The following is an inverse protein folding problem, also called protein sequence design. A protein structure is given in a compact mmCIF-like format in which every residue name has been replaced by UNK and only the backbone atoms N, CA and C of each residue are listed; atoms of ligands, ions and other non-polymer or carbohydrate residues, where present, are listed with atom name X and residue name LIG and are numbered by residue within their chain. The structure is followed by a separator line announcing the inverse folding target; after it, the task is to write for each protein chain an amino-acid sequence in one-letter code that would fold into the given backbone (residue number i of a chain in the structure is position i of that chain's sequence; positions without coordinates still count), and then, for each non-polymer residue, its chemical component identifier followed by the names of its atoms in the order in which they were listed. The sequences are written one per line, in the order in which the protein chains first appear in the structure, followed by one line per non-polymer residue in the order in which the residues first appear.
data_IF_511216099706
#
_entry.id   IF_511216099706
#
_cell.length_a   1.000
_cell.length_b   1.000
_cell.length_c   1.000
_cell.angle_alpha   90.00
_cell.angle_beta   90.00
_cell.angle_gamma   90.00
#
_symmetry.space_group_name_H-M   'P 1'
#
loop_
_entity.id
_entity.type
_entity.pdbx_description
1 polymer ?
#
# COMPACT_ATOMS: atom_id res chain seq x y z
N UNK A 1 10.70 10.47 4.85
CA UNK A 1 10.57 11.02 3.61
C UNK A 1 9.68 12.66 4.01
N UNK A 2 10.18 14.10 3.07
CA UNK A 2 9.55 14.68 3.78
C UNK A 2 8.10 15.20 2.90
N UNK A 3 7.34 16.17 2.85
CA UNK A 3 6.16 16.19 2.45
C UNK A 3 6.65 16.51 1.10
N UNK A 4 7.56 17.09 -0.17
CA UNK A 4 8.02 17.24 -1.09
C UNK A 4 7.88 15.95 -1.71
N UNK A 5 9.21 15.52 -1.22
CA UNK A 5 9.65 14.02 -1.92
C UNK A 5 8.13 13.00 -1.69
N UNK A 6 6.91 12.99 -0.68
CA UNK A 6 5.83 12.17 -0.84
C UNK A 6 5.07 12.11 -1.96
N UNK A 7 4.81 14.14 -2.47
CA UNK A 7 4.29 14.30 -3.17
C UNK A 7 4.73 13.99 -4.58
N UNK A 8 6.18 14.06 -4.77
CA UNK A 8 6.46 13.19 -5.77
C UNK A 8 6.27 11.90 -6.16
N UNK A 9 6.21 11.53 -5.18
CA UNK A 9 6.12 9.88 -5.26
C UNK A 9 4.66 9.65 -5.50
N UNK A 10 3.45 10.05 -4.90
CA UNK A 10 2.69 10.29 -5.17
C UNK A 10 1.45 10.38 -6.40
N UNK A 11 2.30 11.51 -7.11
CA UNK A 11 1.97 11.83 -8.21
C UNK A 11 2.49 10.94 -9.49
N UNK A 12 3.84 10.41 -9.16
CA UNK A 12 4.28 9.29 -9.96
C UNK A 12 3.68 7.67 -9.79
N UNK A 13 3.30 7.73 -8.59
CA UNK A 13 2.22 6.23 -8.46
C UNK A 13 1.22 6.75 -9.36
N UNK A 14 0.08 7.98 -8.92
CA UNK A 14 -1.24 7.91 -10.30
C UNK A 14 -0.96 8.25 -11.51
N UNK A 15 0.59 8.39 -11.95
CA UNK A 15 0.68 8.64 -13.55
C UNK A 15 1.35 7.22 -13.87
N UNK A 16 1.23 6.35 -13.27
CA UNK A 16 1.88 4.85 -13.65
C UNK A 16 1.01 4.01 -14.01
N UNK A 17 0.99 3.75 -15.42
CA UNK A 17 0.04 2.19 -15.42
C UNK A 17 -0.12 1.26 -14.42
N UNK A 18 -0.52 0.47 -14.88
CA UNK A 18 -0.84 -0.87 -14.52
C UNK A 18 1.06 -1.62 -13.73
N UNK A 19 1.13 -1.62 -15.12
CA UNK A 19 2.79 -2.49 -15.39
C UNK A 19 3.56 -1.73 -14.54
N UNK A 20 3.52 0.26 -14.94
CA UNK A 20 4.12 1.01 -14.73
C UNK A 20 4.47 0.64 -12.62
N UNK A 21 3.11 0.70 -12.39
CA UNK A 21 2.73 0.66 -10.71
C UNK A 21 3.53 -0.30 -9.91
N UNK A 22 3.44 -2.20 -10.51
CA UNK A 22 4.25 -2.81 -10.31
C UNK A 22 5.81 -2.63 -9.84
N UNK A 23 6.17 -2.36 -11.00
CA UNK A 23 7.55 -2.29 -11.14
C UNK A 23 8.44 -1.09 -10.17
N UNK A 24 7.38 0.06 -9.62
CA UNK A 24 7.52 0.83 -8.87
C UNK A 24 8.04 0.42 -7.48
N UNK A 25 6.42 -0.57 -7.05
CA UNK A 25 6.26 -1.42 -6.06
C UNK A 25 8.07 -2.05 -5.85
N UNK A 26 8.06 -3.35 -6.98
CA UNK A 26 9.25 -4.10 -6.77
C UNK A 26 10.86 -3.02 -6.36
N UNK A 27 10.80 -1.96 -7.25
CA UNK A 27 12.02 -1.24 -7.17
C UNK A 27 12.25 -0.51 -5.91
N UNK A 28 11.24 0.11 -4.82
CA UNK A 28 11.16 0.35 -4.20
C UNK A 28 12.28 -0.27 -3.09
N UNK A 29 11.88 -1.25 -2.95
CA UNK A 29 12.80 -1.90 -1.90
C UNK A 29 15.06 -2.35 -2.74
N UNK A 30 14.52 -2.28 -3.58
CA UNK A 30 16.43 -2.64 -4.88
C UNK A 30 17.02 -1.80 -4.26
N UNK A 31 16.62 -0.65 -3.74
CA UNK A 31 17.13 1.02 -3.88
C UNK A 31 18.06 1.14 -2.30
N UNK A 32 18.09 0.36 -1.76
CA UNK A 32 19.50 -0.19 -0.49
C UNK A 32 19.98 -0.92 -0.29
N UNK A 33 21.47 -0.46 -0.08
CA UNK A 33 22.69 -0.71 -0.55
C UNK A 33 22.88 -2.32 1.01
N UNK A 34 22.23 -2.07 1.42
CA UNK A 34 21.67 -3.35 2.52
C UNK A 34 20.12 -3.99 2.80
N UNK A 35 19.96 -4.76 2.04
CA UNK A 35 18.26 -5.20 1.86
C UNK A 35 17.66 -5.60 3.47
N UNK A 36 17.17 -4.62 3.63
CA UNK A 36 15.61 -4.61 4.81
C UNK A 36 14.86 -5.29 4.22
N UNK A 37 14.34 -5.67 3.28
CA UNK A 37 12.98 -5.82 2.43
C UNK A 37 13.35 -7.41 1.43
N UNK A 38 12.68 -8.30 2.14
CA UNK A 38 12.68 -9.36 0.62
C UNK A 38 11.00 -8.64 -0.29
N UNK A 39 11.12 -9.09 -1.47
CA UNK A 39 9.66 -9.06 -2.49
C UNK A 39 9.96 -10.12 -3.03
N UNK A 40 8.13 -10.98 -2.32
CA UNK A 40 7.70 -11.89 -3.45
C UNK A 40 6.82 -11.24 -4.26
N UNK A 41 7.08 -11.62 -5.50
CA UNK A 41 6.36 -10.90 -6.67
C UNK A 41 5.48 -11.85 -7.54
N UNK A 42 4.02 -12.20 -6.99
CA UNK A 42 3.17 -12.95 -7.64
C UNK A 42 2.58 -12.46 -8.80
N UNK A 43 1.26 -13.11 -9.15
CA UNK A 43 0.69 -12.86 -10.79
C UNK A 43 -0.30 -11.35 -9.91
N UNK A 44 -0.95 -11.64 -9.06
CA UNK A 44 -2.00 -10.81 -8.55
C UNK A 44 -1.79 -10.24 -7.34
N UNK A 45 -0.36 -10.40 -6.92
CA UNK A 45 -0.33 -9.17 -5.71
C UNK A 45 1.49 -9.40 -5.22
N UNK A 46 1.58 -8.58 -4.85
CA UNK A 46 3.40 -8.07 -4.31
C UNK A 46 3.64 -8.42 -2.81
N UNK A 47 3.98 -9.04 -2.48
CA UNK A 47 4.31 -9.18 -1.02
C UNK A 47 6.09 -8.75 -0.71
N UNK A 48 5.82 -7.91 0.42
CA UNK A 48 6.94 -7.45 0.96
C UNK A 48 7.43 -7.12 2.33
N UNK A 49 8.09 -7.95 2.86
CA UNK A 49 8.51 -8.46 3.86
C UNK A 49 9.83 -8.34 4.38
N UNK A 50 9.82 -7.93 6.13
CA UNK A 50 11.60 -7.61 6.62
C UNK A 50 12.35 -8.82 6.32
N UNK A 51 13.48 -8.58 6.05
CA UNK A 51 14.53 -9.93 6.16
C UNK A 51 14.68 -10.44 7.72
N UNK A 52 14.72 -9.36 8.82
CA UNK A 52 15.17 -9.79 9.92
C UNK A 52 13.62 -9.53 10.59
N UNK A 53 13.26 -10.93 11.05
CA UNK A 53 12.20 -11.55 11.77
C UNK A 53 13.28 -11.99 12.90
N UNK A 54 12.95 -11.59 14.45
CA UNK A 54 12.93 -12.15 15.42
C UNK A 54 11.83 -13.09 15.16
N UNK A 55 12.17 -14.80 15.65
CA UNK A 55 10.46 -15.51 15.49
C UNK A 55 9.63 -14.84 17.06
N UNK A 56 9.61 -14.11 17.68
CA UNK A 56 8.58 -13.74 18.31
C UNK A 56 7.92 -12.06 18.50
N UNK A 57 8.77 -11.50 16.97
CA UNK A 57 8.11 -10.77 16.47
C UNK A 57 6.93 -10.54 15.89
N UNK A 58 5.75 -10.42 16.21
CA UNK A 58 4.42 -10.27 15.71
C UNK A 58 4.83 -8.66 14.58
N UNK A 59 4.13 -8.52 13.71
CA UNK A 59 4.24 -7.29 12.53
C UNK A 59 2.96 -6.99 11.88
N UNK A 60 2.60 -5.82 11.92
CA UNK A 60 1.38 -5.54 11.37
C UNK A 60 1.47 -6.00 9.79
N UNK A 61 -0.12 -6.31 9.04
CA UNK A 61 -0.15 -6.24 7.80
C UNK A 61 -0.53 -5.16 7.06
N UNK A 62 0.24 -4.32 6.70
CA UNK A 62 -0.25 -2.84 5.75
C UNK A 62 -0.39 -3.53 4.17
N UNK A 63 -2.05 -3.35 4.25
CA UNK A 63 -2.49 -3.49 2.95
C UNK A 63 -3.01 -2.37 2.05
N UNK A 64 -2.63 -2.51 0.60
CA UNK A 64 -3.36 -1.52 -0.23
C UNK A 64 -3.55 -1.82 -1.70
N UNK A 65 -4.52 -1.72 -2.69
CA UNK A 65 -4.25 -2.13 -3.79
C UNK A 65 -3.95 -1.07 -4.72
N UNK A 66 -3.20 -1.84 -6.07
CA UNK A 66 -2.78 -1.03 -7.03
C UNK A 66 -3.95 -0.48 -8.60
N UNK A 67 -4.91 -1.67 -8.81
CA UNK A 67 -5.88 -1.35 -9.71
C UNK A 67 -6.37 -0.46 -9.57
N UNK A 68 -7.04 -0.10 -10.58
CA UNK A 68 -8.01 1.22 -10.67
C UNK A 68 -9.33 0.68 -10.87
N UNK A 69 -10.60 1.19 -11.38
CA UNK A 69 -12.11 0.87 -12.15
C UNK A 69 -11.60 1.11 -13.22
N UNK A 70 -10.78 2.01 -13.85
CA UNK A 70 -10.86 2.06 -15.35
C UNK A 70 -9.00 2.42 -15.86
N UNK A 71 -8.88 1.52 -16.83
CA UNK A 71 -7.53 1.70 -16.94
C UNK A 71 -7.53 3.10 -17.46
N UNK A 72 -6.41 3.96 -16.89
CA UNK A 72 -6.33 5.51 -17.76
C UNK A 72 -5.20 5.40 -18.46
N UNK A 73 -5.18 5.33 -19.52
CA UNK A 73 -4.01 5.06 -20.35
C UNK A 73 -2.76 6.86 -20.39
N UNK A 74 -3.59 7.53 -19.81
CA UNK A 74 -2.68 8.52 -19.56
C UNK A 74 -3.50 9.37 -18.62
N UNK A 75 -3.02 9.94 -17.59
CA UNK A 75 -3.34 10.72 -16.26
C UNK A 75 -2.57 11.64 -16.43
N UNK A 76 -3.27 12.84 -16.34
CA UNK A 76 -2.67 14.42 -16.59
C UNK A 76 -2.46 15.18 -14.80
N UNK A 77 -1.94 15.00 -14.22
CA UNK A 77 -2.19 15.29 -12.98
C UNK A 77 -1.43 16.65 -12.42
N UNK A 78 -2.30 17.64 -12.30
CA UNK A 78 -2.55 19.01 -11.88
C UNK A 78 -2.43 19.04 -10.02
N UNK A 79 -1.92 20.45 -10.01
CA UNK A 79 -2.16 20.56 -8.52
C UNK A 79 -3.10 22.07 -8.23
N UNK A 80 -4.10 22.31 -7.98
CA UNK A 80 -4.72 23.71 -7.78
C UNK A 80 -5.38 23.30 -6.41
N UNK A 81 -5.47 24.68 -6.05
CA UNK A 81 -5.92 25.15 -4.45
C UNK A 81 -5.27 24.27 -4.04
N UNK A 82 -4.45 23.40 -3.39
CA UNK A 82 -4.06 22.22 -2.95
C UNK A 82 -4.45 21.03 -2.94
N UNK A 83 -5.06 20.45 -4.04
CA UNK A 83 -6.03 19.32 -4.52
C UNK A 83 -4.91 19.16 -5.39
N UNK A 84 -4.77 17.78 -5.56
CA UNK A 84 -4.23 16.87 -7.34
C UNK A 84 -5.73 16.36 -7.78
N UNK A 85 -5.75 16.93 -9.09
CA UNK A 85 -6.43 16.51 -9.70
C UNK A 85 -5.87 15.93 -11.12
N UNK A 86 -7.48 15.34 -11.30
CA UNK A 86 -6.82 14.80 -13.10
C UNK A 86 -7.32 16.13 -14.12
N UNK A 87 -6.43 16.78 -15.04
CA UNK A 87 -6.94 17.57 -15.45
C UNK A 87 -8.09 17.89 -16.69
N UNK A 88 -8.06 16.09 -17.09
CA UNK A 88 -9.03 15.59 -18.21
C UNK A 88 -10.49 15.15 -17.50
N UNK A 89 -11.00 15.90 -16.11
CA UNK A 89 -11.81 15.81 -15.12
C UNK A 89 -12.04 13.95 -15.09
N UNK A 90 -11.15 13.40 -14.87
CA UNK A 90 -11.56 11.91 -15.60
C UNK A 90 -11.19 11.16 -13.96
N UNK A 91 -11.03 10.11 -13.84
CA UNK A 91 -10.47 9.38 -12.70
C UNK A 91 -9.06 9.41 -12.44
N UNK A 92 -8.81 9.57 -11.77
CA UNK A 92 -7.60 10.29 -10.86
C UNK A 92 -7.14 9.09 -10.52
N UNK A 93 -7.66 7.67 -9.90
CA UNK A 93 -6.96 6.64 -9.76
C UNK A 93 -6.44 6.64 -7.90
N UNK A 94 -6.78 7.71 -7.44
CA UNK A 94 -6.45 7.76 -6.01
C UNK A 94 -6.89 6.50 -4.87
N UNK A 95 -7.93 6.04 -5.31
CA UNK A 95 -7.89 4.61 -5.01
C UNK A 95 -7.54 4.21 -5.60
N UNK A 96 -6.71 2.95 -5.28
CA UNK A 96 -5.90 3.08 -3.69
C UNK A 96 -4.42 3.71 -3.96
N UNK A 97 -4.04 4.12 -4.80
CA UNK A 97 -2.39 4.42 -5.56
C UNK A 97 -2.53 5.64 -4.60
N UNK A 98 -3.07 6.44 -3.47
CA UNK A 98 -2.79 6.79 -2.38
C UNK A 98 -2.35 6.36 -1.32
N UNK A 99 -2.86 5.48 -0.90
CA UNK A 99 -2.02 4.27 -0.14
C UNK A 99 -1.08 3.76 -0.72
N UNK A 100 -1.20 2.93 -1.84
CA UNK A 100 0.26 2.45 -2.58
C UNK A 100 1.47 3.71 -1.97
N UNK A 101 0.88 4.79 -2.10
CA UNK A 101 1.99 5.57 -1.98
C UNK A 101 2.16 5.87 -0.40
N UNK A 102 1.82 5.95 0.25
CA UNK A 102 1.85 5.35 1.58
C UNK A 102 2.51 4.57 1.93
N UNK A 103 2.40 3.37 1.34
CA UNK A 103 3.08 2.35 2.15
C UNK A 103 4.63 2.20 1.54
N UNK A 104 4.59 2.90 0.20
CA UNK A 104 6.38 2.77 -0.52
C UNK A 104 6.89 4.04 0.37
N UNK A 105 6.31 4.91 1.05
CA UNK A 105 7.01 5.62 1.97
C UNK A 105 7.25 5.02 3.20
N UNK A 106 6.27 4.54 3.58
CA UNK A 106 6.69 3.84 5.09
C UNK A 106 8.26 2.85 5.09
N UNK A 107 8.03 2.04 3.39
CA UNK A 107 9.25 1.13 3.30
C UNK A 107 10.24 1.76 2.86
N UNK A 108 10.06 2.76 2.33
CA UNK A 108 11.52 3.99 2.16
C UNK A 108 11.72 4.18 3.95
N UNK A 109 11.46 4.53 4.71
CA UNK A 109 11.21 4.84 5.77
C UNK A 109 11.96 3.54 6.97
N UNK A 110 11.50 2.34 6.52
CA UNK A 110 12.36 1.15 6.82
C UNK A 110 11.35 0.79 8.18
N UNK A 111 9.84 1.05 8.35
CA UNK A 111 9.18 0.91 8.89
C UNK A 111 8.84 -0.70 8.98
N UNK A 112 9.02 -1.27 10.10
CA UNK A 112 9.01 -2.56 10.21
C UNK A 112 7.46 -3.10 9.99
N UNK A 113 7.07 -3.59 9.19
CA UNK A 113 5.89 -3.92 8.86
C UNK A 113 6.01 -5.22 7.61
N UNK A 114 5.17 -5.94 7.27
CA UNK A 114 4.60 -6.83 6.43
C UNK A 114 3.73 -5.87 5.47
N UNK A 115 3.92 -5.54 4.20
CA UNK A 115 3.57 -4.74 2.88
C UNK A 115 2.75 -5.75 2.20
N UNK A 116 1.50 -5.56 1.90
CA UNK A 116 0.74 -6.08 0.70
C UNK A 116 0.33 -5.32 0.12
N UNK A 117 0.54 -5.45 -1.41
CA UNK A 117 -0.29 -5.13 -2.67
C UNK A 117 -1.06 -5.54 -3.47
N UNK A 118 -2.03 -5.50 -3.59
CA UNK A 118 -3.16 -6.54 -4.21
C UNK A 118 -3.34 -5.71 -5.91
N UNK A 119 -3.80 -6.75 -6.40
CA UNK A 119 -4.31 -6.80 -7.55
C UNK A 119 -5.91 -6.97 -7.97
N UNK A 120 -6.61 -6.56 -8.77
CA UNK A 120 -8.19 -6.83 -8.95
C UNK A 120 -8.67 -7.03 -7.91
N UNK A 121 -8.82 -5.39 -7.06
CA UNK A 121 -9.57 -5.69 -6.01
C UNK A 121 -10.77 -5.01 -6.58
N UNK A 122 -10.86 -4.40 -7.37
CA UNK A 122 -11.94 -3.94 -8.23
C UNK A 122 -12.70 -4.51 -8.79
N UNK A 123 -12.34 -5.53 -8.96
CA UNK A 123 -12.97 -6.99 -9.90
C UNK A 123 -13.10 -7.94 -8.73
N UNK A 124 -13.37 -8.02 -7.30
CA UNK A 124 -13.43 -8.78 -6.30
C UNK A 124 -12.67 -9.29 -5.81
N UNK A 125 -11.48 -8.79 -5.45
CA UNK A 125 -10.29 -9.31 -4.48
C UNK A 125 -9.02 -10.33 -4.48
N UNK A 126 -9.22 -10.86 -6.01
CA UNK A 126 -8.68 -11.78 -6.29
C UNK A 126 -6.64 -11.96 -5.84
N UNK A 127 -6.19 -10.62 -5.84
CA UNK A 127 -5.03 -10.23 -5.01
C UNK A 127 -5.18 -11.07 -3.54
N UNK A 128 -6.03 -10.66 -3.22
CA UNK A 128 -6.62 -10.45 -1.23
C UNK A 128 -6.63 -12.22 -1.23
N UNK A 129 -7.32 -12.58 -2.38
CA UNK A 129 -7.77 -14.00 -2.10
C UNK A 129 -6.32 -14.83 -2.00
N UNK A 130 -5.63 -14.73 -2.72
CA UNK A 130 -4.90 -15.62 -3.28
C UNK A 130 -3.37 -15.23 -2.50
N UNK A 131 -3.21 -14.03 -1.70
CA UNK A 131 -2.71 -13.86 -0.60
C UNK A 131 -3.42 -14.57 0.59
N UNK A 132 -3.90 -14.97 0.78
CA UNK A 132 -4.78 -15.57 1.83
C UNK A 132 -4.71 -17.09 1.84
N UNK A 133 -4.59 -17.65 0.77
CA UNK A 133 -4.50 -19.17 0.60
C UNK A 133 -3.05 -19.34 0.18
N UNK A 134 -2.48 -18.27 0.06
CA UNK A 134 -0.66 -19.18 -0.33
C UNK A 134 0.23 -18.80 0.41
N UNK A 135 -0.16 -17.73 1.72
CA UNK A 135 0.72 -17.26 3.04
C UNK A 135 0.29 -17.51 4.06
N UNK A 136 -0.56 -18.50 4.28
CA UNK A 136 -0.51 -19.13 6.10
C UNK A 136 0.35 -19.12 6.62
N UNK A 137 1.73 -19.44 6.44
CA UNK A 137 2.52 -19.13 7.45
C UNK A 137 2.73 -17.79 7.93
N UNK A 138 2.54 -16.71 6.73
CA UNK A 138 3.09 -15.24 7.25
C UNK A 138 1.60 -14.57 7.94
N UNK A 139 1.00 -15.02 7.59
CA UNK A 139 -0.76 -14.72 8.34
C UNK A 139 -0.77 -14.88 9.54
N UNK A 140 -0.01 -16.10 10.09
CA UNK A 140 0.19 -16.69 11.38
C UNK A 140 0.77 -15.75 12.28
N UNK A 141 1.86 -14.85 11.45
CA UNK A 141 2.35 -13.68 12.27
C UNK A 141 2.52 -12.49 12.26
N UNK A 142 1.10 -12.16 12.08
CA UNK A 142 0.39 -10.67 11.56
C UNK A 142 0.09 -10.36 12.85
N UNK A 143 -0.09 -9.26 13.72
CA UNK A 143 -0.60 -9.10 15.19
C UNK A 143 -2.22 -8.02 14.51
N UNK A 144 -1.78 -7.47 13.59
CA UNK A 144 -3.10 -6.61 12.94
C UNK A 144 -3.09 -5.91 11.24
N UNK A 145 -4.44 -5.91 11.02
CA UNK A 145 -4.51 -5.78 9.57
C UNK A 145 -4.72 -3.95 9.49
N UNK A 146 -3.83 -3.41 8.57
CA UNK A 146 -4.05 -2.44 8.26
C UNK A 146 -4.40 -1.70 6.98
N UNK A 147 -5.63 -1.57 6.26
CA UNK A 147 -6.11 -0.95 5.34
C UNK A 147 -5.82 0.22 4.66
N UNK A 148 -4.96 0.80 3.76
CA UNK A 148 -4.94 2.32 3.77
C UNK A 148 -6.16 2.82 2.83
N UNK A 149 -6.75 1.86 1.71
CA UNK A 149 -7.85 2.14 1.55
C UNK A 149 -8.85 2.48 1.98
N UNK A 150 -8.96 3.60 2.19
CA UNK A 150 -10.07 4.47 2.81
C UNK A 150 -10.30 6.29 2.28
N UNK A 151 -11.77 6.07 1.99
CA UNK A 151 -12.21 7.84 1.96
C UNK A 151 -12.18 8.87 2.92
N UNK A 152 -11.84 9.78 3.05
CA UNK A 152 -11.33 10.64 3.87
C UNK A 152 -10.90 11.16 5.27
N UNK A 153 -9.72 11.20 4.92
CA UNK A 153 -8.27 11.25 6.05
C UNK A 153 -8.39 11.23 7.09
N UNK A 154 -9.35 11.53 7.59
CA UNK A 154 -9.16 11.92 9.01
C UNK A 154 -9.76 11.07 10.42
N UNK A 155 -10.56 9.98 9.72
CA UNK A 155 -11.10 8.59 10.50
C UNK A 155 -10.23 7.63 9.93
N UNK A 156 -10.21 6.34 11.28
CA UNK A 156 -9.71 5.62 11.31
C UNK A 156 -10.98 4.48 11.73
N UNK A 157 -11.38 4.02 10.90
CA UNK A 157 -12.32 2.71 10.91
C UNK A 157 -11.33 1.31 11.72
N UNK A 158 -12.26 1.33 12.70
CA UNK A 158 -12.03 -0.22 13.53
C UNK A 158 -13.50 -1.19 13.10
N UNK A 159 -12.80 -2.34 12.77
CA UNK A 159 -13.31 -3.40 12.59
C UNK A 159 -12.89 -4.96 13.42
N UNK A 160 -14.64 -5.73 13.59
CA UNK A 160 -14.10 -6.62 14.51
C UNK A 160 -12.59 -6.91 15.02
N UNK A 161 -12.34 -7.20 16.05
CA UNK A 161 -11.56 -7.76 17.11
C UNK A 161 -10.30 -6.59 17.42
N UNK A 162 -10.22 -5.22 17.46
CA UNK A 162 -9.68 -4.52 17.77
C UNK A 162 -9.38 -4.62 19.31
N UNK A 163 -7.94 -4.91 19.87
CA UNK A 163 -8.28 -5.10 21.24
C UNK A 163 -8.41 -3.70 22.07
N UNK A 164 -8.70 -4.02 23.33
CA UNK A 164 -9.36 -2.69 23.82
C UNK A 164 -8.31 -2.10 24.26
N UNK A 165 -7.31 -2.13 24.21
CA UNK A 165 -5.73 -1.31 24.13
C UNK A 165 -5.70 -0.77 22.78
N UNK A 166 -5.88 -1.39 21.57
CA UNK A 166 -5.57 -0.49 20.02
C UNK A 166 -6.73 0.74 19.84
N UNK A 167 -8.54 -0.11 20.58
CA UNK A 167 -9.00 1.19 20.75
C UNK A 167 -8.79 2.51 21.58
N UNK A 168 -8.16 2.19 23.01
CA UNK A 168 -7.67 3.37 23.38
C UNK A 168 -6.57 4.20 22.95
N UNK A 169 -5.75 3.50 21.88
CA UNK A 169 -4.42 4.11 21.25
C UNK A 169 -4.95 5.29 20.15
N UNK A 170 -6.34 4.92 19.21
CA UNK A 170 -6.79 5.44 17.84
C UNK A 170 -8.04 6.89 18.48
N UNK A 171 -7.95 6.22 19.57
CA UNK A 171 -9.25 7.11 20.28
C UNK A 171 -9.24 8.35 21.29
N UNK A 172 -7.79 8.23 21.56
CA UNK A 172 -7.35 9.58 22.39
C UNK A 172 -6.70 10.48 21.59
#
# INVERSE_FOLDING_TARGET
MNKKAFQKLLIKCLRASTTGIRYLICQSVKKTSVPYFTVKNYENYILIVPIRRTESCFLPLVCSHYDTVRHVEEIEVVIEGGLIRNKKKAVLGGDDRAGVAIALAMIHDKVPAIYLFCDKEETGGLGSSEFLFHEQNIIKTVNCYIGLDRRNGNEIALYDYASEELNNIFIS
#
